data_IF_128824519509
#
_entry.id   IF_128824519509
#
_cell.length_a   1.000
_cell.length_b   1.000
_cell.length_c   1.000
_cell.angle_alpha   90.00
_cell.angle_beta   90.00
_cell.angle_gamma   90.00
#
_symmetry.space_group_name_H-M   'P 1'
#
loop_
_entity.id
_entity.type
_entity.pdbx_description
1 polymer ?
#
# COMPACT_ATOMS: atom_id res chain seq x y z
N UNK A 1 -33.92 -6.72 -15.83
CA UNK A 1 -33.85 -7.36 -14.59
C UNK A 1 -32.47 -6.58 -14.00
N UNK A 2 -32.27 -5.65 -13.89
CA UNK A 2 -31.23 -5.26 -12.91
C UNK A 2 -30.94 -5.96 -11.57
N UNK A 3 -30.01 -6.67 -10.92
CA UNK A 3 -29.88 -7.03 -10.19
C UNK A 3 -28.95 -6.37 -9.07
N UNK A 4 -29.56 -5.49 -8.23
CA UNK A 4 -29.11 -5.10 -6.88
C UNK A 4 -28.44 -5.39 -6.41
N UNK A 5 -26.67 -5.97 -6.91
CA UNK A 5 -26.35 -6.71 -6.38
C UNK A 5 -25.81 -5.76 -4.67
N UNK A 6 -26.37 -5.89 -3.57
CA UNK A 6 -26.10 -5.38 -2.50
C UNK A 6 -24.85 -5.59 -2.30
N UNK A 7 -23.85 -4.73 -1.84
CA UNK A 7 -22.33 -4.46 -1.61
C UNK A 7 -22.11 -5.60 -0.78
N UNK A 8 -21.20 -6.69 -1.04
CA UNK A 8 -20.72 -7.55 -0.28
C UNK A 8 -20.32 -7.05 1.38
N UNK A 9 -21.08 -7.41 2.13
CA UNK A 9 -20.72 -7.05 3.36
C UNK A 9 -19.74 -8.16 3.79
N UNK A 10 -18.72 -7.90 4.56
CA UNK A 10 -17.03 -8.52 4.38
C UNK A 10 -17.00 -8.43 6.12
N UNK A 11 -16.93 -9.81 6.61
CA UNK A 11 -16.55 -9.65 8.41
C UNK A 11 -15.10 -9.56 8.34
N UNK A 12 -14.59 -9.38 9.49
CA UNK A 12 -13.02 -9.26 9.66
C UNK A 12 -12.10 -9.98 9.03
N UNK A 13 -12.27 -11.49 9.33
CA UNK A 13 -11.45 -12.61 8.76
C UNK A 13 -11.64 -12.32 7.10
N UNK A 14 -12.82 -12.17 6.45
CA UNK A 14 -13.06 -11.53 5.11
C UNK A 14 -12.02 -10.75 5.03
N UNK A 15 -12.57 -9.64 5.20
CA UNK A 15 -11.57 -8.25 5.22
C UNK A 15 -9.99 -8.23 4.78
N UNK A 16 -9.85 -9.47 5.74
CA UNK A 16 -8.46 -9.65 5.97
C UNK A 16 -7.57 -10.80 4.93
N UNK A 17 -8.58 -11.92 4.54
CA UNK A 17 -8.01 -12.17 3.40
C UNK A 17 -8.08 -11.69 2.29
N UNK A 18 -9.01 -10.56 1.52
CA UNK A 18 -9.16 -9.52 0.93
C UNK A 18 -7.95 -9.09 0.60
N UNK A 19 -7.37 -8.24 1.75
CA UNK A 19 -6.32 -7.13 2.04
C UNK A 19 -5.00 -8.22 2.03
N UNK A 20 -4.83 -9.05 2.06
CA UNK A 20 -4.11 -9.97 2.45
C UNK A 20 -3.47 -9.89 3.99
N UNK A 21 -3.51 -9.10 4.49
CA UNK A 21 -3.10 -8.90 6.27
C UNK A 21 -4.16 -9.95 7.22
N UNK A 22 -3.19 -10.21 8.11
CA UNK A 22 -3.50 -11.01 9.38
C UNK A 22 -4.95 -10.36 9.93
N UNK A 23 -5.82 -11.41 10.02
CA UNK A 23 -7.08 -10.76 11.44
C UNK A 23 -7.34 -9.68 12.34
N UNK A 24 -6.43 -9.63 13.04
CA UNK A 24 -5.33 -8.94 14.21
C UNK A 24 -5.04 -8.26 14.22
N UNK A 25 -4.61 -7.79 12.63
CA UNK A 25 -3.96 -6.57 11.87
C UNK A 25 -5.33 -5.75 11.38
N UNK A 26 -6.88 -6.24 11.17
CA UNK A 26 -7.46 -5.48 11.07
C UNK A 26 -8.47 -4.57 12.11
N UNK A 27 -8.83 -6.57 13.29
CA UNK A 27 -8.95 -6.01 14.36
C UNK A 27 -8.43 -4.93 15.34
N UNK A 28 -7.29 -5.40 15.38
CA UNK A 28 -6.46 -4.30 16.61
C UNK A 28 -5.83 -3.23 15.98
N UNK A 29 -5.63 -2.78 15.24
CA UNK A 29 -5.05 -1.88 14.08
C UNK A 29 -6.29 -0.90 13.69
N UNK A 30 -6.50 -1.74 12.43
CA UNK A 30 -7.76 -0.84 11.81
C UNK A 30 -8.71 -0.42 12.43
N UNK A 31 -9.71 -1.20 12.84
CA UNK A 31 -11.40 -1.10 13.65
C UNK A 31 -11.06 0.15 15.08
N UNK A 32 -9.60 0.10 15.39
CA UNK A 32 -9.40 1.21 16.31
C UNK A 32 -9.08 2.76 15.86
N UNK A 33 -9.39 3.08 14.46
CA UNK A 33 -8.69 3.95 13.47
C UNK A 33 -10.14 4.45 13.19
N UNK A 34 -10.20 5.99 13.87
CA UNK A 34 -11.18 6.53 14.40
C UNK A 34 -12.09 7.28 12.91
N UNK A 35 -11.73 7.00 11.64
CA UNK A 35 -12.28 6.32 9.88
C UNK A 35 -12.85 5.34 10.05
N UNK A 36 -13.00 4.30 10.59
CA UNK A 36 -12.75 2.77 10.46
C UNK A 36 -14.15 2.73 10.59
N UNK A 37 -15.03 2.51 9.04
CA UNK A 37 -16.65 1.72 8.92
C UNK A 37 -17.24 1.63 10.03
N UNK A 38 -18.51 2.29 10.16
CA UNK A 38 -19.54 1.53 11.26
C UNK A 38 -19.77 0.24 10.58
N UNK A 39 -20.00 -1.14 11.49
CA UNK A 39 -20.76 -1.91 11.34
C UNK A 39 -22.09 -2.24 10.37
N UNK A 40 -22.10 -2.88 9.59
CA UNK A 40 -23.54 -2.94 8.72
C UNK A 40 -24.46 -3.44 9.18
N UNK A 41 -23.99 -4.90 10.49
CA UNK A 41 -24.86 -5.66 10.65
C UNK A 41 -23.72 -7.07 11.47
N UNK A 42 -24.56 -7.94 11.51
CA UNK A 42 -23.68 -8.98 12.27
C UNK A 42 -24.27 -10.52 11.01
N UNK A 43 -22.95 -11.31 10.88
CA UNK A 43 -23.17 -12.36 10.15
C UNK A 43 -22.68 -13.40 11.40
N UNK A 44 -24.15 -13.91 12.10
CA UNK A 44 -23.68 -14.79 13.54
C UNK A 44 -23.48 -13.70 14.50
N UNK A 45 -22.56 -14.26 15.09
CA UNK A 45 -21.55 -13.43 16.02
C UNK A 45 -20.52 -12.33 15.68
N UNK A 46 -20.24 -12.44 14.61
CA UNK A 46 -19.35 -11.69 13.73
C UNK A 46 -20.22 -10.42 13.17
N UNK A 47 -19.55 -8.91 13.16
CA UNK A 47 -19.79 -7.71 12.66
C UNK A 47 -19.69 -7.99 11.62
N UNK A 48 -20.51 -7.46 10.70
CA UNK A 48 -20.12 -7.20 9.06
C UNK A 48 -20.14 -6.08 8.97
N UNK A 49 -19.14 -5.07 8.11
CA UNK A 49 -19.21 -4.07 7.41
C UNK A 49 -19.01 -3.85 6.02
N UNK A 50 -19.24 -3.25 5.21
CA UNK A 50 -19.66 -2.85 3.56
C UNK A 50 -18.32 -2.61 3.30
N UNK A 51 -18.24 -3.63 2.06
CA UNK A 51 -17.10 -3.32 1.42
C UNK A 51 -16.42 -2.28 0.72
N UNK A 52 -17.24 -1.68 0.24
CA UNK A 52 -16.91 -0.23 0.23
C UNK A 52 -16.30 0.65 0.44
N UNK A 53 -17.18 0.94 2.23
CA UNK A 53 -16.40 1.80 2.80
C UNK A 53 -15.00 1.29 3.63
N UNK A 54 -15.07 0.09 3.67
CA UNK A 54 -13.62 -0.83 3.85
C UNK A 54 -12.50 -0.65 2.85
N UNK A 55 -13.01 -0.88 1.74
CA UNK A 55 -12.00 -0.11 0.29
C UNK A 55 -11.48 1.17 0.53
N UNK A 56 -12.34 1.88 0.73
CA UNK A 56 -12.46 3.81 1.14
C UNK A 56 -11.51 3.92 2.12
N UNK A 57 -11.43 2.83 2.77
CA UNK A 57 -10.89 3.23 4.26
C UNK A 57 -9.22 2.74 3.87
N UNK A 58 -9.17 1.29 3.70
CA UNK A 58 -7.56 1.16 3.02
C UNK A 58 -7.31 1.55 1.92
N UNK A 59 -8.08 2.45 1.08
CA UNK A 59 -7.33 3.38 0.11
C UNK A 59 -6.65 4.67 0.41
N UNK A 60 -7.67 5.53 1.10
CA UNK A 60 -7.22 6.46 2.22
C UNK A 60 -5.99 6.70 3.02
N UNK A 61 -6.38 5.33 3.91
CA UNK A 61 -5.67 5.58 5.48
C UNK A 61 -4.36 4.24 5.73
N UNK A 62 -4.49 2.65 4.63
CA UNK A 62 -3.74 1.90 4.75
C UNK A 62 -2.78 1.56 3.26
N UNK A 63 -3.26 2.13 2.15
CA UNK A 63 -2.50 2.23 1.37
C UNK A 63 -1.71 3.24 1.17
N UNK A 64 -0.30 2.84 0.65
CA UNK A 64 0.43 3.87 0.54
C UNK A 64 0.03 4.64 -0.06
N UNK A 65 0.12 5.66 -0.64
CA UNK A 65 -0.42 6.17 -2.08
C UNK A 65 0.80 5.65 -3.32
N UNK A 66 0.52 5.08 -4.31
CA UNK A 66 1.45 4.90 -5.34
C UNK A 66 2.17 6.21 -5.27
N UNK A 67 3.91 6.49 -5.75
CA UNK A 67 4.26 7.64 -6.35
C UNK A 67 3.00 8.18 -7.08
N UNK A 68 2.91 9.24 -6.98
CA UNK A 68 1.77 9.86 -7.77
C UNK A 68 2.61 10.87 -8.98
N UNK A 69 3.06 10.80 -9.74
CA UNK A 69 4.09 11.32 -10.75
C UNK A 69 5.53 10.55 -10.80
N UNK A 70 5.35 9.84 -11.04
CA UNK A 70 7.08 8.99 -11.68
C UNK A 70 6.45 8.53 -12.59
N UNK A 71 7.50 9.43 -13.54
CA UNK A 71 7.94 9.05 -15.16
C UNK A 71 7.97 7.82 -15.45
N UNK A 72 8.11 6.88 -16.18
CA UNK A 72 8.79 5.57 -15.84
C UNK A 72 9.92 5.83 -16.93
N UNK A 73 10.26 6.57 -17.69
CA UNK A 73 11.47 6.76 -18.35
C UNK A 73 12.42 7.48 -17.76
N UNK A 74 12.32 8.32 -16.91
CA UNK A 74 13.08 9.20 -16.48
C UNK A 74 13.80 8.50 -15.53
N UNK A 75 15.07 9.47 -14.90
CA UNK A 75 16.32 8.71 -13.92
C UNK A 75 15.88 9.84 -12.77
N UNK A 76 15.57 9.35 -11.80
CA UNK A 76 15.36 10.18 -10.37
C UNK A 76 16.62 9.37 -9.89
N UNK A 77 17.16 10.44 -8.79
CA UNK A 77 18.09 10.45 -7.60
C UNK A 77 17.56 10.11 -6.66
N UNK A 78 18.08 9.36 -5.41
CA UNK A 78 17.58 9.13 -3.72
C UNK A 78 17.03 10.11 -3.60
N UNK A 79 17.22 11.40 -3.28
CA UNK A 79 17.29 12.46 -3.05
C UNK A 79 15.37 13.11 -3.58
N UNK A 80 15.45 12.90 -4.99
CA UNK A 80 14.23 13.29 -5.92
C UNK A 80 13.30 12.50 -5.71
N UNK A 81 13.46 11.57 -5.43
CA UNK A 81 12.63 10.29 -5.13
C UNK A 81 11.86 10.32 -3.85
N UNK A 82 12.87 11.03 -2.68
CA UNK A 82 12.36 10.95 -1.07
C UNK A 82 11.65 12.36 -1.37
N UNK A 83 11.52 13.10 -2.07
CA UNK A 83 10.81 14.36 -2.01
C UNK A 83 9.47 14.13 -3.10
N UNK A 84 9.14 12.96 -3.50
CA UNK A 84 8.19 12.49 -4.08
C UNK A 84 6.92 12.00 -3.07
N UNK A 85 6.04 12.66 -3.33
CA UNK A 85 4.54 11.79 -2.31
C UNK A 85 4.37 10.20 -2.43
N UNK A 86 4.30 9.44 -1.66
CA UNK A 86 4.37 8.23 -1.54
C UNK A 86 6.19 7.52 -1.41
N UNK A 87 6.70 7.83 -1.93
CA UNK A 87 8.10 7.31 -1.22
C UNK A 87 9.05 7.05 0.17
N UNK A 88 9.49 6.19 -0.05
CA UNK A 88 10.03 6.36 1.24
C UNK A 88 11.28 7.60 1.43
N UNK A 89 11.52 7.87 2.60
CA UNK A 89 12.65 9.45 2.80
C UNK A 89 13.78 8.53 2.50
N UNK A 90 14.69 9.38 2.80
CA UNK A 90 16.25 9.16 1.36
C UNK A 90 16.91 8.44 2.54
N UNK A 91 16.70 8.39 3.69
CA UNK A 91 17.61 7.39 4.91
C UNK A 91 17.19 6.22 4.34
N UNK A 92 15.61 5.81 4.44
CA UNK A 92 14.88 4.38 4.21
C UNK A 92 15.59 3.86 2.81
N UNK A 93 15.44 4.58 1.91
CA UNK A 93 15.87 4.45 0.27
C UNK A 93 17.74 3.71 0.75
N UNK A 94 18.27 4.58 1.32
CA UNK A 94 19.87 4.55 1.49
C UNK A 94 20.26 3.13 2.56
N UNK A 95 19.14 3.23 3.80
CA UNK A 95 19.17 1.77 4.08
C UNK A 95 18.59 0.39 3.38
N UNK A 96 17.50 0.46 2.65
CA UNK A 96 17.07 -0.73 1.79
C UNK A 96 17.97 -0.91 1.01
N UNK A 97 18.58 -0.11 0.40
CA UNK A 97 20.03 -0.44 -0.88
C UNK A 97 21.13 -1.31 -0.12
N UNK A 98 21.35 -0.28 1.16
CA UNK A 98 22.34 -1.33 1.82
C UNK A 98 22.06 -3.16 2.40
N UNK A 99 20.46 -3.16 2.68
CA UNK A 99 20.22 -4.62 2.83
C UNK A 99 19.89 -5.19 1.57
N UNK A 100 20.29 -4.63 0.30
CA UNK A 100 20.37 -5.86 -0.79
C UNK A 100 18.69 -5.74 -1.37
N UNK A 101 17.87 -4.86 -0.71
CA UNK A 101 15.98 -4.99 -0.98
C UNK A 101 15.81 -3.82 -1.96
N UNK A 102 17.13 -2.97 -2.77
CA UNK A 102 16.69 -1.69 -3.72
C UNK A 102 17.49 -2.45 -4.94
N UNK A 103 16.82 -1.98 -5.92
CA UNK A 103 17.62 -2.43 -7.23
C UNK A 103 19.00 -1.23 -7.77
N UNK A 104 19.85 -2.38 -8.01
CA UNK A 104 21.23 -1.41 -8.65
C UNK A 104 20.15 -0.60 -9.00
N UNK A 105 21.62 1.14 -9.33
CA UNK A 105 21.50 1.93 -10.27
C UNK A 105 21.42 1.94 -11.50
N UNK A 106 20.37 2.65 -12.23
CA UNK A 106 20.20 2.29 -13.98
C UNK A 106 20.80 3.28 -14.35
N UNK A 107 21.64 4.29 -13.58
CA UNK A 107 22.88 4.90 -14.11
C UNK A 107 22.61 6.14 -12.93
N UNK A 108 23.62 7.08 -13.17
CA UNK A 108 23.77 8.08 -12.72
C UNK A 108 23.55 9.14 -13.22
N UNK A 109 22.64 10.37 -12.09
CA UNK A 109 22.38 11.69 -12.81
C UNK A 109 22.85 12.85 -11.94
N UNK A 110 23.87 13.67 -12.48
CA UNK A 110 24.72 14.32 -11.50
C UNK A 110 25.59 14.11 -10.33
N UNK A 111 26.36 12.76 -11.13
CA UNK A 111 27.33 12.08 -10.12
C UNK A 111 26.59 11.62 -8.59
N UNK A 112 25.58 11.31 -8.47
CA UNK A 112 25.03 10.54 -7.71
C UNK A 112 24.04 9.13 -8.09
N UNK A 113 23.73 8.02 -7.51
CA UNK A 113 23.19 6.51 -8.42
C UNK A 113 21.82 7.55 -8.27
N UNK A 114 21.54 7.17 -9.36
CA UNK A 114 19.96 7.41 -10.42
C UNK A 114 19.00 6.25 -10.79
N UNK A 115 18.12 5.85 -10.84
CA UNK A 115 17.18 4.79 -11.13
C UNK A 115 16.07 5.24 -12.10
N UNK A 116 15.41 4.53 -13.00
CA UNK A 116 14.42 4.58 -13.49
C UNK A 116 13.22 4.64 -12.92
N UNK A 117 12.31 5.28 -13.48
CA UNK A 117 10.96 5.47 -12.54
C UNK A 117 10.18 3.81 -12.72
N UNK A 118 10.51 3.11 -13.99
CA UNK A 118 10.09 1.87 -13.92
C UNK A 118 10.86 0.89 -12.98
N UNK A 119 12.28 0.77 -12.86
CA UNK A 119 13.02 0.47 -12.10
C UNK A 119 12.39 0.72 -10.34
N UNK A 120 12.12 1.62 -9.89
CA UNK A 120 11.52 2.14 -8.75
C UNK A 120 10.04 1.77 -8.53
N UNK A 121 9.18 2.01 -9.55
CA UNK A 121 7.71 1.57 -9.17
C UNK A 121 7.90 0.12 -9.23
N UNK A 122 9.08 -1.17 -9.60
CA UNK A 122 9.04 -2.94 -9.34
C UNK A 122 9.62 -2.81 -8.34
N UNK A 123 10.88 -2.22 -7.92
CA UNK A 123 11.18 -2.38 -6.51
C UNK A 123 10.12 -1.69 -5.39
N UNK A 124 9.03 -1.08 -5.71
CA UNK A 124 7.88 -0.62 -4.52
C UNK A 124 7.02 -1.69 -5.24
N UNK A 125 6.80 -2.26 -5.43
CA UNK A 125 5.98 -3.71 -6.06
C UNK A 125 6.24 -4.76 -5.06
N UNK A 126 7.55 -4.99 -5.37
CA UNK A 126 8.31 -5.80 -4.66
C UNK A 126 8.36 -5.28 -3.32
N UNK A 127 8.76 -4.60 -2.88
CA UNK A 127 8.44 -4.49 -1.41
C UNK A 127 7.67 -4.49 -0.67
N UNK A 128 6.26 -4.29 -1.43
CA UNK A 128 5.23 -4.62 -1.08
C UNK A 128 4.45 -5.90 -1.08
N UNK A 129 5.18 -6.21 -2.17
CA UNK A 129 4.86 -7.63 -1.82
C UNK A 129 5.72 -8.49 -0.31
N UNK A 130 6.67 -8.12 0.08
CA UNK A 130 7.53 -8.77 0.84
C UNK A 130 6.53 -8.59 2.19
N UNK A 131 5.56 -7.55 2.26
CA UNK A 131 4.82 -7.30 3.81
C UNK A 131 3.66 -8.42 3.34
N UNK A 132 3.70 -9.62 2.48
CA UNK A 132 3.16 -10.38 2.77
C UNK A 132 4.08 -11.98 2.79
N UNK A 133 4.49 -12.28 3.99
CA UNK A 133 5.32 -13.54 4.97
C UNK A 133 5.14 -13.25 6.34
#
# INVERSE_FOLDING_TARGET
MVEHVSPPSLTIPEIAAEYGVAPETVRDSWRRHPAWPAPVGNRGRAHTYDAGSVARFVRAHKRRPAPSGLQPDQLYTARELAEMPGMPAYGSLRALKSKGRWPGPDGSKGGSDAWLGSTVGDALANLGAYTRG
#
